data_IF_934868177450
#
_entry.id   IF_934868177450
#
_cell.length_a   1.000
_cell.length_b   1.000
_cell.length_c   1.000
_cell.angle_alpha   90.00
_cell.angle_beta   90.00
_cell.angle_gamma   90.00
#
_symmetry.space_group_name_H-M   'P 1'
#
loop_
_entity.id
_entity.type
_entity.pdbx_description
1 polymer ?
#
# COMPACT_ATOMS: atom_id res chain seq x y z
N UNK A 1 -13.78 0.35 -3.70
CA UNK A 1 -12.73 0.34 -3.31
C UNK A 1 -12.04 -0.91 -3.00
N UNK A 2 -10.88 -0.67 -3.02
CA UNK A 2 -10.14 -2.63 -2.55
C UNK A 2 -8.60 -1.75 -2.16
N UNK A 3 -8.62 -2.85 -0.66
CA UNK A 3 -7.55 -2.44 -0.29
C UNK A 3 -6.34 -3.86 -0.98
N UNK A 4 -5.16 -3.38 -1.45
CA UNK A 4 -3.89 -4.22 -1.98
C UNK A 4 -3.42 -5.19 -0.23
N UNK A 5 -4.32 -5.97 0.44
CA UNK A 5 -3.85 -6.19 1.72
C UNK A 5 -3.68 -8.34 1.41
N UNK A 6 -3.27 -8.66 2.31
CA UNK A 6 -3.45 -10.21 2.74
C UNK A 6 -5.48 -10.30 2.85
N UNK A 7 -5.79 -11.96 2.76
CA UNK A 7 -6.89 -11.73 2.93
C UNK A 7 -7.85 -11.52 4.53
N UNK A 8 -6.01 -11.63 5.47
CA UNK A 8 -6.84 -11.41 6.64
C UNK A 8 -6.71 -9.79 7.25
N UNK A 9 -6.47 -8.93 6.21
CA UNK A 9 -6.47 -7.16 6.45
C UNK A 9 -5.47 -7.46 6.94
N UNK A 10 -4.74 -8.12 7.32
CA UNK A 10 -3.08 -8.07 8.31
C UNK A 10 -1.65 -7.97 7.69
N UNK A 11 -0.92 -6.96 7.54
CA UNK A 11 0.43 -7.75 6.87
C UNK A 11 1.69 -6.32 8.09
N UNK A 12 3.16 -6.73 7.56
CA UNK A 12 4.07 -6.21 8.04
C UNK A 12 4.62 -5.56 7.22
N UNK A 13 5.41 -4.83 8.02
CA UNK A 13 6.53 -3.84 7.19
C UNK A 13 8.33 -3.60 7.64
N UNK A 14 8.86 -3.43 7.15
CA UNK A 14 10.18 -3.44 7.65
C UNK A 14 10.64 -1.57 7.53
N UNK A 15 10.05 -1.22 7.13
CA UNK A 15 9.95 0.23 6.50
C UNK A 15 9.13 1.33 7.91
N UNK A 16 10.10 2.50 8.34
CA UNK A 16 9.83 3.27 9.41
C UNK A 16 7.84 4.24 8.92
N UNK A 17 8.36 4.36 7.37
CA UNK A 17 6.97 4.81 6.76
C UNK A 17 6.55 4.28 5.33
N UNK A 18 5.94 3.22 5.84
CA UNK A 18 6.08 2.12 4.67
C UNK A 18 4.76 2.70 3.80
N UNK A 19 5.02 1.97 2.22
CA UNK A 19 3.99 2.65 1.29
C UNK A 19 2.47 1.99 1.47
N UNK A 20 1.61 2.57 0.79
CA UNK A 20 -0.04 1.51 1.65
C UNK A 20 -0.54 1.71 0.01
N UNK A 21 -1.12 0.11 -0.67
CA UNK A 21 -1.12 0.44 -1.88
C UNK A 21 -3.61 0.46 -2.03
N UNK A 22 -3.21 0.84 -2.51
CA UNK A 22 -5.51 0.84 -2.72
C UNK A 22 -5.81 0.84 -4.02
N UNK A 23 -6.84 -0.16 -4.56
CA UNK A 23 -7.63 0.20 -5.75
C UNK A 23 -8.75 1.35 -5.74
N UNK A 24 -8.69 2.63 -6.26
CA UNK A 24 -9.72 3.45 -6.39
C UNK A 24 -10.49 3.20 -7.80
N UNK A 25 -11.62 3.32 -7.64
CA UNK A 25 -12.86 2.90 -9.13
C UNK A 25 -12.30 4.04 -9.40
N UNK A 26 -12.99 4.49 -11.20
CA UNK A 26 -13.60 5.62 -11.66
C UNK A 26 -14.36 6.07 -10.46
N UNK A 27 -14.65 7.52 -10.31
CA UNK A 27 -15.50 8.48 -9.61
C UNK A 27 -15.23 9.93 -9.73
N UNK A 28 -16.45 10.53 -9.47
CA UNK A 28 -16.13 12.21 -10.27
C UNK A 28 -15.46 12.74 -8.86
N UNK A 29 -14.99 12.18 -7.78
CA UNK A 29 -13.59 12.95 -6.90
C UNK A 29 -12.60 12.52 -7.36
N UNK A 30 -11.77 13.78 -7.12
CA UNK A 30 -10.10 13.86 -7.59
C UNK A 30 -9.30 13.56 -6.17
N UNK A 31 -9.90 13.74 -4.63
CA UNK A 31 -9.56 13.31 -3.04
C UNK A 31 -9.83 12.61 -2.81
N UNK A 32 -8.89 12.11 -1.90
CA UNK A 32 -9.07 10.54 -0.36
C UNK A 32 -8.56 11.42 0.72
N UNK A 33 -9.39 10.80 1.80
CA UNK A 33 -8.34 11.02 3.06
C UNK A 33 -7.43 10.00 3.61
N UNK A 34 -6.47 10.09 4.00
CA UNK A 34 -5.80 8.59 4.37
C UNK A 34 -5.76 8.76 6.22
N UNK A 35 -5.69 8.03 6.70
CA UNK A 35 -5.82 8.31 8.21
C UNK A 35 -5.30 7.55 8.73
N UNK A 36 -4.31 7.35 9.79
CA UNK A 36 -3.19 6.19 10.60
C UNK A 36 -3.79 6.34 12.10
N UNK A 37 -3.73 5.31 12.52
CA UNK A 37 -4.22 4.91 13.69
C UNK A 37 -3.32 3.73 14.88
N UNK A 38 -3.15 4.29 16.26
CA UNK A 38 -2.28 3.69 16.76
C UNK A 38 -3.97 2.77 17.69
N UNK A 39 -3.09 1.30 18.28
CA UNK A 39 -3.81 0.10 18.72
C UNK A 39 -5.00 0.96 19.66
N UNK A 40 -4.80 2.01 20.60
CA UNK A 40 -5.78 2.85 20.92
C UNK A 40 -6.82 3.37 20.60
N UNK A 41 -6.85 2.79 18.76
CA UNK A 41 -7.62 3.82 17.73
C UNK A 41 -7.52 5.63 18.13
N UNK A 42 -6.70 5.91 18.55
CA UNK A 42 -6.07 7.47 18.48
C UNK A 42 -5.96 7.64 16.95
N UNK A 43 -6.32 8.47 15.44
CA UNK A 43 -5.39 8.81 15.57
C UNK A 43 -4.18 9.88 15.22
N UNK A 44 -3.13 8.98 14.65
CA UNK A 44 -1.70 9.71 15.11
C UNK A 44 -1.03 10.47 13.14
N UNK A 45 -1.72 10.29 12.42
CA UNK A 45 -1.61 11.10 11.34
C UNK A 45 -2.74 11.08 10.82
N UNK A 46 -2.88 11.89 9.70
CA UNK A 46 -4.17 12.18 8.46
C UNK A 46 -3.85 13.06 7.93
N UNK A 47 -4.02 13.01 6.17
CA UNK A 47 -3.56 13.38 5.14
C UNK A 47 -4.31 13.77 4.13
N UNK A 48 -4.45 14.40 3.21
CA UNK A 48 -5.31 15.07 1.92
C UNK A 48 -4.58 14.29 0.85
N UNK A 49 -5.37 12.92 0.04
CA UNK A 49 -4.41 12.68 -1.51
C UNK A 49 -5.24 12.55 -2.39
N UNK A 50 -4.74 12.98 -3.48
CA UNK A 50 -4.92 12.84 -4.86
C UNK A 50 -5.41 11.68 -5.26
N UNK A 51 -6.42 11.40 -6.03
CA UNK A 51 -6.97 10.23 -6.64
C UNK A 51 -7.42 10.16 -7.87
N UNK A 52 -6.90 9.26 -9.28
CA UNK A 52 -7.31 9.25 -10.39
C UNK A 52 -8.59 9.21 -10.70
N UNK A 53 -9.54 10.27 -11.08
CA UNK A 53 -10.69 10.02 -11.44
C UNK A 53 -11.16 8.88 -12.45
N UNK A 54 -10.41 7.94 -13.11
CA UNK A 54 -10.70 7.24 -14.28
C UNK A 54 -10.10 5.73 -13.42
N UNK A 55 -10.08 6.30 -11.88
CA UNK A 55 -9.71 4.72 -11.35
C UNK A 55 -8.40 4.21 -11.15
N UNK A 56 -7.72 3.48 -10.87
CA UNK A 56 -6.36 2.52 -10.52
C UNK A 56 -6.01 2.44 -9.24
N UNK A 57 -4.44 1.55 -9.56
CA UNK A 57 -4.04 1.43 -7.91
C UNK A 57 -3.05 2.51 -7.38
N UNK A 58 -3.75 3.12 -6.47
CA UNK A 58 -2.76 4.14 -5.71
C UNK A 58 -2.05 3.63 -4.58
N UNK A 59 -0.46 4.12 -4.75
CA UNK A 59 0.42 4.02 -3.78
C UNK A 59 0.35 5.53 -2.94
N UNK A 60 -0.16 5.10 -2.02
CA UNK A 60 0.17 5.82 -0.93
C UNK A 60 1.22 6.05 -0.10
N UNK A 61 1.98 7.23 -0.33
CA UNK A 61 3.54 7.15 0.44
C UNK A 61 3.16 8.22 1.50
N UNK A 62 3.60 7.63 2.66
CA UNK A 62 3.50 8.48 3.59
C UNK A 62 5.18 9.67 3.76
N UNK A 63 4.55 10.32 4.18
CA UNK A 63 5.64 11.52 3.96
C UNK A 63 6.25 12.05 5.02
N UNK A 64 7.64 12.75 4.49
CA UNK A 64 8.40 12.72 6.31
C UNK A 64 8.02 13.73 7.56
N UNK A 65 6.31 14.24 7.68
CA UNK A 65 5.91 15.25 8.28
C UNK A 65 5.03 13.69 9.27
N UNK A 66 5.40 12.49 8.32
CA UNK A 66 4.09 11.58 9.20
C UNK A 66 4.72 11.09 10.50
N UNK A 67 4.52 10.29 11.46
CA UNK A 67 5.43 9.42 12.29
C UNK A 67 5.85 8.35 11.58
N UNK A 68 6.73 8.09 12.68
CA UNK A 68 7.25 6.60 12.21
C UNK A 68 6.88 5.50 12.68
N UNK A 69 6.38 4.79 11.70
CA UNK A 69 6.06 3.24 12.72
C UNK A 69 7.12 2.79 13.83
N UNK A 70 6.82 2.38 15.49
CA UNK A 70 7.84 1.71 15.76
C UNK A 70 7.68 0.47 15.55
N UNK A 71 8.81 0.10 15.77
CA UNK A 71 8.98 -1.91 15.69
C UNK A 71 8.20 -2.30 16.91
N UNK A 72 7.87 -3.69 16.42
CA UNK A 72 6.62 -4.15 16.85
C UNK A 72 5.51 -4.11 17.61
N UNK A 73 5.07 -2.69 17.18
CA UNK A 73 3.91 -1.99 17.35
C UNK A 73 2.73 -2.24 16.38
N UNK A 74 1.38 -2.32 16.56
CA UNK A 74 0.22 -2.50 15.59
C UNK A 74 -0.35 -1.17 15.26
N UNK A 75 -0.68 -0.78 13.55
CA UNK A 75 -1.48 0.56 13.74
C UNK A 75 -2.53 0.23 12.69
N UNK A 76 -3.65 0.65 12.57
CA UNK A 76 -4.94 0.31 11.11
C UNK A 76 -4.80 1.39 10.80
N UNK A 77 -4.93 1.64 9.29
CA UNK A 77 -4.58 2.37 8.42
C UNK A 77 -6.09 2.57 7.53
N UNK A 78 -6.51 3.79 7.52
CA UNK A 78 -7.81 4.08 6.61
C UNK A 78 -7.60 4.62 5.29
N UNK A 79 -8.39 4.79 4.35
CA UNK A 79 -8.76 5.41 2.75
C UNK A 79 -10.38 5.92 2.81
N UNK A 80 -10.45 6.98 2.85
CA UNK A 80 -11.85 6.85 2.70
C UNK A 80 -11.92 8.04 1.43
N UNK A 81 -13.20 7.77 0.41
CA UNK A 81 -12.86 9.31 -0.14
C UNK A 81 -13.78 9.89 -0.29
N UNK A 82 -13.71 11.40 -0.63
CA UNK A 82 -15.04 12.07 -0.29
C UNK A 82 -16.26 12.07 -1.65
N UNK A 83 -17.49 12.47 -0.57
CA UNK A 83 -18.17 12.02 -1.51
C UNK A 83 -19.09 13.63 -1.37
N UNK A 84 -19.23 14.34 -3.04
CA UNK A 84 -19.46 15.28 -2.84
C UNK A 84 -18.62 16.94 -2.10
N UNK A 85 -17.42 16.04 -2.11
CA UNK A 85 -16.23 17.12 -1.66
C UNK A 85 -16.34 17.36 0.33
N UNK A 86 -16.95 16.12 0.74
CA UNK A 86 -16.93 15.99 2.36
C UNK A 86 -16.59 14.25 2.56
N UNK A 87 -16.26 14.53 3.41
CA UNK A 87 -16.22 12.53 4.52
C UNK A 87 -17.67 12.98 4.96
N UNK A 88 -18.73 11.50 4.30
CA UNK A 88 -20.16 11.31 5.09
C UNK A 88 -19.68 10.24 5.68
N UNK A 89 -20.74 9.61 6.42
CA UNK A 89 -20.89 8.22 7.19
C UNK A 89 -21.58 7.14 5.65
N UNK A 90 -21.95 7.40 4.81
CA UNK A 90 -21.42 6.77 3.47
C UNK A 90 -20.35 6.82 2.53
N UNK A 91 -19.26 7.27 2.82
CA UNK A 91 -18.44 7.77 2.10
C UNK A 91 -17.47 5.93 1.81
N UNK A 92 -17.47 5.56 0.99
CA UNK A 92 -16.87 4.60 0.27
C UNK A 92 -15.53 4.37 1.11
N UNK A 93 -14.75 3.62 1.80
CA UNK A 93 -13.53 3.38 2.79
C UNK A 93 -12.65 1.93 2.30
N UNK A 94 -11.74 1.60 2.79
CA UNK A 94 -11.00 0.34 3.22
C UNK A 94 -9.99 1.03 3.75
N UNK A 95 -9.90 -0.29 4.70
CA UNK A 95 -9.28 -0.21 5.35
C UNK A 95 -8.02 -1.61 5.91
N UNK A 96 -6.85 -1.56 6.73
CA UNK A 96 -5.76 -2.56 6.74
C UNK A 96 -5.44 -2.27 7.93
N UNK A 97 -4.43 -3.53 8.61
CA UNK A 97 -3.48 -3.56 9.16
C UNK A 97 -1.80 -3.82 9.36
N UNK A 98 -1.18 -3.25 9.98
CA UNK A 98 -0.14 -2.82 9.52
C UNK A 98 0.87 -3.02 10.89
N UNK A 99 1.57 -3.87 11.05
CA UNK A 99 2.94 -3.87 12.04
C UNK A 99 4.34 -3.86 11.24
N UNK A 100 5.23 -2.56 11.97
CA UNK A 100 6.62 -2.89 11.59
C UNK A 100 7.10 -3.72 12.54
N UNK A 101 7.93 -4.54 11.62
CA UNK A 101 8.68 -6.20 12.29
C UNK A 101 10.12 -5.64 12.22
N UNK A 102 11.08 -5.83 13.29
CA UNK A 102 12.44 -6.29 13.02
C UNK A 102 12.71 -7.32 11.85
N UNK A 103 13.42 -6.89 11.12
CA UNK A 103 14.23 -7.67 10.16
C UNK A 103 14.94 -8.67 10.83
N UNK A 104 14.77 -9.69 10.55
CA UNK A 104 16.04 -11.29 11.00
C UNK A 104 17.57 -10.69 9.88
N UNK A 105 18.77 -10.97 10.94
CA UNK A 105 20.49 -11.17 10.47
C UNK A 105 19.76 -11.64 8.55
N UNK A 106 19.55 -12.77 8.86
CA UNK A 106 19.17 -13.10 7.60
C UNK A 106 18.50 -12.78 6.62
N UNK A 107 17.51 -12.15 6.73
CA UNK A 107 16.45 -11.27 5.96
C UNK A 107 17.86 -9.87 5.49
N UNK A 108 17.98 -9.40 6.62
CA UNK A 108 18.96 -8.32 6.03
C UNK A 108 20.06 -9.08 5.12
N UNK A 109 20.73 -9.48 5.20
CA UNK A 109 21.73 -10.29 4.52
C UNK A 109 21.32 -10.66 3.27
N UNK A 110 20.24 -10.96 2.85
CA UNK A 110 19.55 -11.38 1.46
C UNK A 110 19.13 -10.11 0.56
N UNK A 111 18.47 -9.30 1.34
CA UNK A 111 18.49 -7.66 0.73
C UNK A 111 19.67 -7.11 0.41
N UNK A 112 20.66 -7.11 1.22
CA UNK A 112 21.68 -6.43 0.61
C UNK A 112 22.47 -6.88 -0.50
N UNK A 113 22.13 -8.22 -0.80
CA UNK A 113 22.76 -8.72 -1.82
C UNK A 113 21.92 -8.83 -3.04
N UNK A 114 20.61 -9.13 -3.04
CA UNK A 114 19.30 -8.89 -4.04
C UNK A 114 19.45 -7.40 -4.45
N UNK A 115 18.55 -7.92 -5.56
CA UNK A 115 17.78 -6.14 -6.05
C UNK A 115 16.94 -6.70 -7.37
N UNK A 116 16.12 -5.49 -7.78
CA UNK A 116 14.62 -5.60 -8.40
C UNK A 116 13.70 -7.37 -7.78
N UNK A 117 13.66 -8.03 -9.24
CA UNK A 117 12.69 -9.09 -8.37
C UNK A 117 13.04 -9.88 -7.19
N UNK A 118 14.37 -9.84 -7.16
CA UNK A 118 15.16 -11.03 -6.37
C UNK A 118 14.81 -10.36 -4.78
N UNK A 119 14.54 -8.90 -4.53
CA UNK A 119 14.39 -8.37 -3.28
C UNK A 119 12.87 -8.91 -3.09
N UNK A 120 11.98 -8.28 -4.26
CA UNK A 120 10.81 -8.60 -3.75
C UNK A 120 10.64 -10.11 -3.39
N UNK A 121 10.76 -10.83 -3.90
CA UNK A 121 10.69 -12.72 -3.39
C UNK A 121 11.15 -12.60 -2.31
N UNK A 122 12.28 -12.10 -2.03
CA UNK A 122 12.75 -12.24 -0.62
C UNK A 122 12.28 -11.72 0.18
N UNK A 123 10.98 -10.70 0.50
CA UNK A 123 10.22 -10.16 1.37
C UNK A 123 8.97 -10.79 1.05
N UNK A 124 8.55 -11.22 0.31
CA UNK A 124 7.01 -12.08 -0.37
C UNK A 124 7.45 -13.35 0.67
N UNK A 125 8.61 -14.43 0.51
CA UNK A 125 9.05 -15.46 1.01
C UNK A 125 9.14 -15.19 2.61
N UNK A 126 9.29 -13.63 3.37
CA UNK A 126 9.10 -13.39 4.93
C UNK A 126 8.23 -12.90 5.44
N UNK A 127 7.08 -12.96 4.43
CA UNK A 127 6.04 -12.26 4.90
C UNK A 127 5.82 -10.98 5.26
N UNK A 128 6.77 -9.92 4.47
CA UNK A 128 6.86 -8.85 4.69
C UNK A 128 5.96 -8.07 3.07
N UNK A 129 4.65 -8.28 3.99
CA UNK A 129 3.78 -8.08 2.37
C UNK A 129 3.66 -6.38 2.29
N UNK A 130 3.33 -5.25 2.93
CA UNK A 130 3.54 -3.77 2.64
C UNK A 130 4.72 -3.69 1.42
N UNK A 131 6.07 -3.80 1.90
CA UNK A 131 7.14 -3.85 1.50
C UNK A 131 7.56 -4.85 -0.17
N UNK A 132 6.72 -5.94 0.28
CA UNK A 132 6.52 -6.55 -0.90
C UNK A 132 5.96 -6.00 -1.82
N UNK A 133 4.60 -5.50 -1.69
CA UNK A 133 3.27 -4.72 -2.58
C UNK A 133 4.38 -3.93 -3.35
N UNK A 134 4.61 -3.03 -2.50
CA UNK A 134 5.09 -1.76 -2.78
C UNK A 134 6.35 -1.56 -3.48
N UNK A 135 7.50 -2.60 -3.73
CA UNK A 135 8.40 -2.59 -4.95
C UNK A 135 7.82 -2.88 -5.49
N UNK A 136 6.93 -3.79 -5.73
CA UNK A 136 6.91 -5.13 -7.03
C UNK A 136 5.97 -3.91 -8.21
N UNK A 137 4.76 -3.04 -7.38
CA UNK A 137 4.38 -1.88 -8.05
C UNK A 137 4.95 -0.67 -8.71
N UNK A 138 6.23 -0.53 -7.65
CA UNK A 138 7.44 0.47 -7.98
C UNK A 138 7.76 0.26 -9.48
N UNK A 139 8.27 -1.52 -9.63
CA UNK A 139 8.95 -2.27 -10.81
C UNK A 139 7.87 -2.58 -12.26
N UNK A 140 6.84 -2.32 -11.60
CA UNK A 140 5.52 -2.54 -12.70
C UNK A 140 5.32 -1.22 -13.08
N UNK A 141 5.09 -0.09 -12.46
CA UNK A 141 5.24 1.27 -12.88
C UNK A 141 6.41 1.93 -13.75
N UNK A 142 7.85 1.81 -13.76
CA UNK A 142 9.18 1.80 -13.99
C UNK A 142 8.79 0.46 -15.49
N UNK A 143 8.48 -0.44 -15.60
CA UNK A 143 8.87 -1.38 -16.40
C UNK A 143 7.93 -1.45 -17.51
N UNK A 144 8.00 -0.47 -18.47
CA UNK A 144 7.24 -0.65 -19.86
C UNK A 144 7.63 -1.53 -20.66
N UNK A 145 7.11 -2.50 -20.59
CA UNK A 145 7.21 -4.06 -21.43
C UNK A 145 7.68 -5.19 -20.96
N UNK A 146 7.61 -5.10 -19.54
CA UNK A 146 8.52 -6.56 -18.53
C UNK A 146 7.43 -7.58 -18.21
N UNK A 147 6.97 -8.23 -19.36
CA UNK A 147 6.07 -9.60 -19.05
C UNK A 147 6.53 -10.34 -17.75
N UNK A 148 7.64 -10.06 -16.92
CA UNK A 148 7.64 -10.85 -16.23
C UNK A 148 7.47 -10.75 -14.77
N UNK A 149 7.72 -9.39 -14.65
CA UNK A 149 7.20 -8.14 -14.11
C UNK A 149 5.49 -7.95 -13.32
N UNK A 150 4.86 -8.23 -14.77
CA UNK A 150 3.42 -8.02 -14.96
C UNK A 150 2.85 -9.28 -14.11
N UNK A 151 3.57 -10.10 -14.57
CA UNK A 151 3.00 -12.43 -14.21
C UNK A 151 3.22 -11.57 -12.59
N UNK A 152 4.17 -11.38 -11.95
CA UNK A 152 4.47 -11.46 -10.63
C UNK A 152 3.67 -10.35 -10.34
N UNK A 153 3.40 -9.59 -10.65
CA UNK A 153 1.53 -8.63 -9.83
C UNK A 153 0.59 -8.94 -10.10
N UNK A 154 0.45 -9.58 -11.40
CA UNK A 154 -1.28 -10.23 -11.60
C UNK A 154 -0.73 -12.06 -10.20
N UNK A 155 0.15 -12.66 -10.28
CA UNK A 155 0.01 -13.75 -9.00
C UNK A 155 0.03 -13.08 -7.75
N UNK A 156 0.47 -12.15 -7.45
CA UNK A 156 0.25 -11.35 -6.23
C UNK A 156 -1.10 -10.73 -5.73
N UNK A 157 -1.40 -10.20 -6.99
CA UNK A 157 -2.85 -9.87 -6.47
C UNK A 157 -4.35 -10.85 -6.41
N UNK A 158 -3.76 -11.76 -7.45
CA UNK A 158 -4.83 -13.46 -7.32
C UNK A 158 -4.60 -13.89 -6.20
N UNK A 159 -3.59 -14.19 -5.32
CA UNK A 159 -2.84 -15.11 -4.43
C UNK A 159 -4.30 -14.41 -3.46
N UNK A 160 -4.47 -12.99 -3.28
CA UNK A 160 -5.38 -12.28 -2.42
C UNK A 160 -6.72 -11.77 -3.09
N UNK A 161 -7.41 -12.80 -4.34
CA UNK A 161 -8.36 -11.70 -4.76
C UNK A 161 -8.92 -10.65 -5.30
N UNK A 162 -7.69 -10.22 -5.79
CA UNK A 162 -7.52 -9.10 -6.27
C UNK A 162 -6.75 -9.07 -7.95
N UNK A 163 -7.55 -10.60 -8.65
CA UNK A 163 -7.09 -10.29 -10.00
C UNK A 163 -7.64 -9.22 -10.92
N UNK A 164 -8.97 -9.20 -10.72
CA UNK A 164 -9.46 -8.05 -11.18
C UNK A 164 -8.76 -6.86 -11.47
N UNK A 165 -8.19 -6.36 -10.50
CA UNK A 165 -7.24 -5.12 -10.82
C UNK A 165 -6.05 -5.14 -10.88
N UNK A 166 -5.47 -6.23 -11.69
CA UNK A 166 -4.09 -6.65 -11.82
C UNK A 166 -3.65 -5.76 -13.43
N UNK A 167 -4.58 -5.30 -14.22
CA UNK A 167 -4.35 -4.46 -15.40
C UNK A 167 -4.48 -2.84 -15.15
N UNK A 168 -5.09 -2.88 -14.26
CA UNK A 168 -5.16 -1.40 -13.70
C UNK A 168 -4.00 -0.32 -13.72
N UNK A 169 -4.21 0.68 -13.87
CA UNK A 169 -2.97 1.99 -13.90
C UNK A 169 -2.45 1.84 -12.47
N UNK A 170 -1.30 2.64 -12.37
CA UNK A 170 -0.58 2.40 -11.39
C UNK A 170 -0.09 3.54 -11.04
N UNK A 171 -0.90 4.46 -9.91
CA UNK A 171 -0.40 6.15 -9.87
C UNK A 171 -0.16 6.27 -8.00
N UNK A 172 1.08 6.76 -8.26
CA UNK A 172 1.88 7.76 -6.95
C UNK A 172 0.96 8.79 -6.67
N UNK A 173 0.65 8.54 -5.40
CA UNK A 173 -0.09 9.80 -4.65
C UNK A 173 0.70 10.35 -3.45
N UNK A 174 1.29 11.64 -3.52
CA UNK A 174 1.53 12.98 -2.22
C UNK A 174 0.42 13.33 -1.53
N UNK A 175 1.03 13.57 -0.44
CA UNK A 175 0.08 14.75 0.14
C UNK A 175 0.20 16.23 -0.79
N UNK A 176 -1.33 16.17 -0.65
CA UNK A 176 -1.62 17.77 -1.35
C UNK A 176 -2.14 18.92 -0.43
N UNK A 177 -1.05 18.74 0.23
CA UNK A 177 -1.16 20.33 1.69
C UNK A 177 -0.28 21.14 1.22
#
# INVERSE_FOLDING_TARGET
>A
MLAVVPSSFYGTTLEARPTILVYVPASDTDTAVFSLKNEAKHTIYQMTLAVPKRGGVVAVEMPDEAPELVVSENYQWYVALHVEGELTPGSPFVDGWIKRIEPSAELMLALAHGEGLSNVKTLAQNGVWYDTVAQLARLQGGAQDNQAIANHWYELLESVGLADIATEPIVISLDQR
#
